data_IF_716348485636
#
_entry.id   IF_716348485636
#
_cell.length_a   1.000
_cell.length_b   1.000
_cell.length_c   1.000
_cell.angle_alpha   90.00
_cell.angle_beta   90.00
_cell.angle_gamma   90.00
#
_symmetry.space_group_name_H-M   'P 1'
#
loop_
_entity.id
_entity.type
_entity.pdbx_description
1 polymer ?
#
# COMPACT_ATOMS: atom_id res chain seq x y z
N UNK A 1 0.21 -9.40 32.16
CA UNK A 1 -0.79 -8.52 31.04
C UNK A 1 -0.05 -8.56 30.04
N UNK A 2 0.77 -9.65 28.91
CA UNK A 2 1.44 -9.33 28.11
C UNK A 2 0.85 -8.41 27.25
N UNK A 3 1.96 -7.06 26.88
CA UNK A 3 1.62 -6.29 26.17
C UNK A 3 2.09 -6.93 24.60
N UNK A 4 1.04 -7.21 24.51
CA UNK A 4 1.28 -7.11 22.43
C UNK A 4 2.13 -5.78 22.12
N UNK A 5 2.54 -6.41 21.49
CA UNK A 5 3.84 -4.87 20.82
C UNK A 5 3.17 -4.67 18.81
N UNK A 6 2.09 -4.17 19.26
CA UNK A 6 1.54 -3.75 17.51
C UNK A 6 2.76 -2.42 17.10
N UNK A 7 2.76 -3.02 15.63
CA UNK A 7 3.16 -1.82 15.04
C UNK A 7 2.08 -0.73 14.14
N UNK A 8 2.14 0.28 14.67
CA UNK A 8 1.01 1.00 13.83
C UNK A 8 1.86 1.77 12.82
N UNK A 9 1.45 0.78 11.36
CA UNK A 9 1.57 1.90 10.16
C UNK A 9 0.88 2.74 9.41
N UNK A 10 0.93 3.55 8.98
CA UNK A 10 0.13 4.36 8.15
C UNK A 10 -0.11 4.31 6.25
N UNK A 11 -1.32 4.23 6.18
CA UNK A 11 -1.41 3.97 4.93
C UNK A 11 -1.64 5.58 4.17
N UNK A 12 -0.57 5.96 3.19
CA UNK A 12 -0.40 6.76 2.66
C UNK A 12 -0.25 7.26 1.25
N UNK A 13 -1.38 7.86 0.63
CA UNK A 13 -1.67 7.88 -1.12
C UNK A 13 -0.44 8.44 -1.21
N UNK A 14 0.63 7.92 -2.17
CA UNK A 14 1.39 8.72 -3.11
C UNK A 14 0.65 9.75 -4.60
N UNK A 15 0.71 10.66 -4.39
CA UNK A 15 0.33 11.20 -5.38
C UNK A 15 1.56 12.06 -5.72
N UNK A 16 1.88 11.52 -7.03
CA UNK A 16 3.05 12.74 -7.65
C UNK A 16 2.41 13.43 -8.99
N UNK A 17 2.12 14.84 -8.69
CA UNK A 17 2.11 15.79 -9.07
C UNK A 17 3.45 16.14 -9.97
N UNK A 18 3.35 15.32 -11.14
CA UNK A 18 4.16 15.66 -12.76
C UNK A 18 4.26 16.99 -13.01
N UNK A 19 3.97 18.48 -12.03
CA UNK A 19 4.06 19.43 -13.19
C UNK A 19 5.56 20.04 -13.72
N UNK A 20 5.21 19.34 -15.27
CA UNK A 20 6.13 20.10 -16.65
C UNK A 20 5.71 21.43 -16.15
N UNK A 21 6.83 21.89 -15.15
CA UNK A 21 6.63 23.60 -15.41
C UNK A 21 7.62 23.97 -16.28
N UNK A 22 7.61 24.31 -17.61
CA UNK A 22 8.12 24.89 -18.75
C UNK A 22 8.49 26.43 -18.35
N UNK A 23 9.86 26.32 -17.97
CA UNK A 23 10.09 27.67 -17.49
C UNK A 23 9.94 28.93 -18.29
N UNK A 24 9.11 29.35 -17.58
CA UNK A 24 9.18 31.13 -17.96
C UNK A 24 9.78 31.76 -17.04
N UNK A 25 10.82 32.08 -17.02
CA UNK A 25 11.56 33.65 -16.16
C UNK A 25 11.01 34.63 -16.06
N UNK A 26 10.15 34.35 -14.52
CA UNK A 26 10.01 35.88 -14.00
C UNK A 26 10.28 36.78 -13.90
N UNK A 27 11.46 37.73 -14.46
CA UNK A 27 11.36 39.16 -13.89
C UNK A 27 10.52 39.90 -13.06
N UNK A 28 10.44 40.23 -11.95
CA UNK A 28 9.71 41.14 -11.59
C UNK A 28 8.77 41.94 -11.79
N UNK A 29 7.41 41.46 -11.05
CA UNK A 29 6.26 42.39 -10.99
C UNK A 29 5.64 42.14 -9.42
N UNK A 30 5.46 43.53 -9.43
CA UNK A 30 4.30 43.84 -7.73
C UNK A 30 3.08 43.14 -7.65
N UNK A 31 2.90 42.70 -6.30
CA UNK A 31 1.46 42.34 -6.39
C UNK A 31 -0.13 43.70 -6.74
N UNK A 32 -0.86 43.19 -7.47
CA UNK A 32 -1.67 44.17 -7.43
C UNK A 32 -2.95 42.53 -7.75
N UNK A 33 -3.84 42.77 -7.01
CA UNK A 33 -4.96 41.62 -7.06
C UNK A 33 -5.43 41.87 -8.25
N UNK A 34 -5.86 40.59 -8.73
CA UNK A 34 -6.67 40.61 -9.82
C UNK A 34 -7.25 39.27 -9.81
N UNK A 35 -8.32 39.17 -9.78
CA UNK A 35 -9.45 37.81 -10.06
C UNK A 35 -9.24 37.28 -11.13
N UNK A 36 -8.51 36.40 -11.22
CA UNK A 36 -8.31 35.34 -12.63
C UNK A 36 -9.53 34.51 -12.27
N UNK A 37 -10.07 35.28 -13.34
CA UNK A 37 -11.20 34.15 -13.94
C UNK A 37 -10.72 33.02 -14.58
N UNK A 38 -11.11 31.90 -13.85
CA UNK A 38 -10.40 30.86 -14.01
C UNK A 38 -10.90 29.97 -15.70
N UNK A 39 -9.98 30.27 -16.48
CA UNK A 39 -10.75 30.02 -17.62
C UNK A 39 -11.21 28.11 -17.72
N UNK A 40 -12.71 27.84 -17.89
CA UNK A 40 -13.03 27.19 -17.47
C UNK A 40 -12.67 25.64 -18.27
N UNK A 41 -11.17 24.83 -18.08
CA UNK A 41 -10.56 24.22 -18.60
C UNK A 41 -10.36 23.63 -17.61
N UNK A 42 -11.38 21.82 -17.53
CA UNK A 42 -10.87 20.87 -16.59
C UNK A 42 -9.57 20.31 -16.89
N UNK A 43 -8.89 20.03 -15.96
CA UNK A 43 -7.73 19.49 -16.04
C UNK A 43 -7.78 18.16 -15.71
N UNK A 44 -7.56 17.07 -16.77
CA UNK A 44 -7.55 15.10 -16.73
C UNK A 44 -6.81 15.20 -15.62
N UNK A 45 -6.62 14.34 -14.68
CA UNK A 45 -5.28 13.57 -13.85
C UNK A 45 -5.58 12.00 -14.23
N UNK A 46 -4.10 11.62 -14.66
CA UNK A 46 -4.46 9.88 -14.56
C UNK A 46 -3.93 9.50 -13.39
N UNK A 47 -4.59 8.67 -12.85
CA UNK A 47 -4.58 7.44 -11.13
C UNK A 47 -4.41 6.28 -11.80
N UNK A 48 -3.50 5.65 -11.13
CA UNK A 48 -2.79 4.29 -11.55
C UNK A 48 -3.12 3.76 -9.95
N UNK A 49 -3.70 2.59 -9.56
CA UNK A 49 -3.40 1.78 -8.63
C UNK A 49 -3.50 0.63 -9.32
N UNK A 50 -3.18 -0.19 -7.95
CA UNK A 50 -3.05 -1.57 -7.74
C UNK A 50 -4.56 -2.67 -8.14
N UNK A 51 -4.17 -3.63 -9.01
CA UNK A 51 -5.68 -4.02 -9.38
C UNK A 51 -6.45 -5.53 -8.57
N UNK A 52 -5.09 -5.79 -7.64
CA UNK A 52 -5.71 -7.42 -7.28
C UNK A 52 -4.96 -6.81 -5.26
N UNK A 53 -5.55 -5.89 -4.81
CA UNK A 53 -4.98 -5.50 -3.28
C UNK A 53 -6.71 -5.00 -2.58
N UNK A 54 -7.58 -6.09 -2.71
CA UNK A 54 -8.91 -6.27 -1.75
C UNK A 54 -8.19 -5.79 0.02
N UNK A 55 -9.21 -5.10 0.38
CA UNK A 55 -10.19 -4.05 -0.23
C UNK A 55 -9.73 -2.89 -0.63
N UNK A 56 -8.18 -3.01 -0.47
CA UNK A 56 -7.80 -1.22 -0.63
C UNK A 56 -7.42 -0.79 -2.41
N UNK A 57 -7.12 -1.31 -3.06
CA UNK A 57 -7.51 -1.13 -4.22
C UNK A 57 -7.43 -1.95 -5.10
N UNK A 58 -8.35 -2.20 -5.98
CA UNK A 58 -8.54 -3.22 -6.96
C UNK A 58 -9.26 -3.23 -8.31
N UNK A 59 -9.50 -4.06 -9.40
CA UNK A 59 -10.71 -4.00 -10.14
C UNK A 59 -11.69 -4.97 -9.79
N UNK A 60 -13.28 -4.42 -9.77
CA UNK A 60 -14.31 -5.03 -9.64
C UNK A 60 -14.16 -6.36 -10.62
N UNK A 61 -15.24 -7.27 -10.59
CA UNK A 61 -15.70 -8.52 -11.31
C UNK A 61 -16.84 -7.86 -12.88
N UNK A 62 -16.81 -6.46 -12.72
CA UNK A 62 -17.29 -5.19 -13.46
C UNK A 62 -16.55 -5.11 -14.75
N UNK A 63 -15.01 -5.44 -14.03
CA UNK A 63 -13.83 -4.53 -14.64
C UNK A 63 -13.81 -2.94 -14.26
N UNK A 64 -14.38 -2.46 -13.08
CA UNK A 64 -13.81 -1.08 -12.58
C UNK A 64 -13.24 -1.07 -11.45
N UNK A 65 -12.37 0.38 -11.37
CA UNK A 65 -11.48 0.89 -10.61
C UNK A 65 -12.49 0.46 -9.07
N UNK A 66 -12.27 0.19 -8.09
CA UNK A 66 -12.98 0.12 -6.99
C UNK A 66 -11.54 -0.32 -5.50
N UNK A 67 -12.42 -0.22 -4.28
CA UNK A 67 -11.41 -0.11 -3.51
C UNK A 67 -11.51 0.94 -2.12
N UNK A 68 -10.84 1.07 -0.92
CA UNK A 68 -11.13 2.00 -0.28
C UNK A 68 -10.52 3.37 -0.35
N UNK A 69 -9.14 2.98 -0.98
CA UNK A 69 -8.05 4.52 -1.89
C UNK A 69 -8.94 5.03 -2.95
N UNK A 70 -9.32 4.12 -3.79
CA UNK A 70 -10.19 4.52 -5.09
C UNK A 70 -10.88 5.29 -5.00
N UNK A 71 -12.22 4.90 -4.00
CA UNK A 71 -13.09 6.17 -2.82
C UNK A 71 -12.89 6.80 -2.40
N UNK A 72 -11.82 6.85 -1.14
CA UNK A 72 -11.16 8.41 -1.26
C UNK A 72 -10.42 9.56 -2.42
N UNK A 73 -10.12 8.91 -3.38
CA UNK A 73 -9.97 9.62 -4.49
C UNK A 73 -10.69 9.93 -5.31
N UNK A 74 -11.72 9.14 -5.23
CA UNK A 74 -13.18 9.43 -5.99
C UNK A 74 -13.89 10.73 -5.32
N UNK A 75 -13.94 10.68 -4.05
CA UNK A 75 -14.88 11.35 -2.85
C UNK A 75 -13.48 13.32 -3.05
N UNK A 76 -12.23 12.99 -3.47
CA UNK A 76 -11.23 14.42 -3.74
C UNK A 76 -11.52 14.69 -4.86
N UNK A 77 -12.32 14.15 -6.33
CA UNK A 77 -12.38 14.59 -7.80
C UNK A 77 -13.65 15.05 -7.35
N UNK A 78 -14.47 14.74 -6.89
CA UNK A 78 -16.15 15.45 -6.83
C UNK A 78 -15.45 16.54 -6.26
N UNK A 79 -14.53 16.95 -5.12
CA UNK A 79 -14.64 18.68 -4.40
C UNK A 79 -13.55 19.00 -5.74
N UNK A 80 -12.90 18.66 -6.40
CA UNK A 80 -11.99 19.55 -7.32
C UNK A 80 -12.59 19.89 -8.76
N UNK A 81 -13.18 21.28 -8.74
CA UNK A 81 -14.39 21.97 -10.00
C UNK A 81 -13.08 21.99 -11.10
N UNK A 82 -11.89 22.17 -10.85
CA UNK A 82 -11.06 22.30 -12.09
C UNK A 82 -10.24 21.01 -12.58
N UNK A 83 -10.44 19.91 -11.93
CA UNK A 83 -9.73 18.49 -12.11
C UNK A 83 -10.90 17.17 -12.49
N UNK A 84 -10.57 16.18 -12.79
CA UNK A 84 -11.00 15.37 -13.33
C UNK A 84 -9.91 14.15 -13.08
N UNK A 85 -10.81 13.02 -12.71
CA UNK A 85 -9.72 11.94 -11.86
C UNK A 85 -9.82 10.88 -13.45
N UNK A 86 -8.87 10.15 -13.99
CA UNK A 86 -8.97 9.11 -14.56
C UNK A 86 -8.47 7.18 -14.23
N UNK A 87 -8.75 6.73 -14.08
CA UNK A 87 -8.36 5.30 -13.08
C UNK A 87 -7.80 4.74 -13.59
N UNK A 88 -6.59 3.93 -13.69
CA UNK A 88 -6.14 2.90 -14.26
C UNK A 88 -5.97 1.30 -13.27
N UNK A 89 -6.59 0.35 -13.87
CA UNK A 89 -5.74 -0.77 -12.66
C UNK A 89 -4.36 -1.47 -13.54
N UNK A 90 -3.78 -1.51 -12.12
CA UNK A 90 -2.12 -2.20 -13.05
C UNK A 90 -0.98 -3.08 -12.28
N UNK A 91 -0.04 -3.43 -12.29
CA UNK A 91 0.47 -4.17 -11.75
C UNK A 91 1.37 -3.00 -10.62
N UNK A 92 1.88 -3.45 -9.78
CA UNK A 92 2.67 -2.84 -8.52
C UNK A 92 3.90 -1.74 -9.38
N UNK A 93 4.85 -2.97 -10.30
CA UNK A 93 5.93 -1.93 -10.75
C UNK A 93 5.82 -1.39 -11.78
N UNK A 94 4.31 -1.91 -12.57
CA UNK A 94 3.94 -1.05 -13.81
C UNK A 94 3.60 0.39 -13.19
N UNK A 95 2.81 0.67 -12.14
CA UNK A 95 2.57 1.65 -10.80
C UNK A 95 4.01 2.39 -11.11
N UNK A 96 4.64 2.30 -10.43
CA UNK A 96 5.94 3.07 -10.01
C UNK A 96 6.48 3.39 -11.31
N UNK A 97 6.65 2.53 -11.96
CA UNK A 97 7.64 3.00 -13.59
C UNK A 97 6.72 4.14 -14.23
N UNK A 98 5.03 3.90 -14.12
CA UNK A 98 4.27 4.76 -14.59
C UNK A 98 4.55 6.10 -13.96
N UNK A 99 4.74 6.20 -12.54
CA UNK A 99 4.47 7.60 -11.65
C UNK A 99 6.25 8.11 -12.38
N UNK A 100 6.87 7.55 -12.12
CA UNK A 100 8.60 7.84 -12.29
C UNK A 100 8.47 8.61 -13.77
N UNK A 101 7.87 7.96 -14.76
CA UNK A 101 8.05 8.24 -16.00
C UNK A 101 7.28 9.59 -16.75
N UNK A 102 5.93 9.42 -15.49
CA UNK A 102 5.01 10.94 -16.31
C UNK A 102 3.79 10.11 -16.71
N UNK A 103 3.96 8.97 -16.79
CA UNK A 103 2.36 8.02 -17.69
C UNK A 103 1.43 8.00 -16.73
N UNK A 104 1.70 8.43 -15.21
CA UNK A 104 0.65 8.91 -14.44
C UNK A 104 0.96 9.63 -13.56
N UNK A 105 0.13 10.40 -12.81
CA UNK A 105 0.41 11.69 -12.18
C UNK A 105 0.09 11.46 -10.78
N UNK A 106 -0.88 10.41 -10.00
CA UNK A 106 -1.39 10.09 -8.83
C UNK A 106 -1.07 8.62 -9.03
N UNK A 107 -0.74 8.04 -7.84
CA UNK A 107 -0.64 6.25 -7.67
C UNK A 107 -0.99 5.91 -5.90
N UNK A 108 -1.90 4.76 -6.23
CA UNK A 108 -2.65 4.19 -5.17
C UNK A 108 -1.85 2.87 -5.18
N UNK A 109 -1.58 2.21 -3.91
CA UNK A 109 -1.13 0.91 -3.31
C UNK A 109 -1.35 0.36 -1.33
N UNK A 110 -1.78 1.08 -1.43
CA UNK A 110 -1.87 0.75 -0.06
C UNK A 110 0.03 0.88 0.46
N UNK A 111 0.23 1.97 -0.05
CA UNK A 111 1.76 2.42 -0.19
C UNK A 111 1.38 3.45 1.45
N UNK A 112 2.23 2.89 2.38
CA UNK A 112 3.12 3.65 3.40
C UNK A 112 4.29 4.22 2.99
N UNK A 113 4.05 5.49 4.02
CA UNK A 113 5.35 6.28 4.27
C UNK A 113 6.76 5.41 4.38
N UNK A 114 7.75 5.90 3.14
CA UNK A 114 9.02 5.76 3.83
C UNK A 114 9.98 6.60 2.63
N UNK A 115 11.42 6.94 3.98
CA UNK A 115 11.67 8.25 3.81
C UNK A 115 12.51 7.80 2.05
N UNK A 116 12.84 6.22 1.62
CA UNK A 116 13.52 6.18 0.25
C UNK A 116 12.02 6.48 -0.57
N UNK A 117 10.75 6.23 -0.51
CA UNK A 117 9.65 6.92 -1.24
C UNK A 117 9.41 8.57 -1.65
N UNK A 118 9.88 8.98 -0.30
CA UNK A 118 9.64 10.41 0.19
C UNK A 118 11.13 11.48 -0.49
N UNK A 119 11.58 10.29 -1.23
CA UNK A 119 12.57 10.92 -2.17
C UNK A 119 12.46 10.95 -3.46
N UNK A 120 11.92 9.77 -3.66
CA UNK A 120 11.28 9.53 -5.44
C UNK A 120 9.71 10.30 -5.38
N UNK A 121 9.08 10.60 -5.07
CA UNK A 121 7.70 10.91 -5.10
C UNK A 121 7.18 11.76 -3.67
N UNK A 122 5.92 12.72 -4.04
CA UNK A 122 5.60 13.55 -3.61
C UNK A 122 4.29 12.77 -3.02
N UNK A 123 4.71 12.87 -1.64
CA UNK A 123 3.64 11.92 -0.69
C UNK A 123 2.98 13.13 0.24
N UNK A 124 1.50 13.05 -0.08
CA UNK A 124 1.20 13.82 1.39
C UNK A 124 1.08 13.91 2.53
N UNK A 125 1.15 14.81 3.12
CA UNK A 125 1.06 14.86 4.81
C UNK A 125 -0.04 14.01 5.62
N UNK A 126 -1.18 14.43 5.13
CA UNK A 126 -2.32 13.72 5.55
C UNK A 126 -2.73 12.08 4.79
N UNK A 127 -1.89 11.24 6.09
CA UNK A 127 -2.58 9.79 5.85
C UNK A 127 -4.09 9.60 5.38
N UNK A 128 -4.51 9.22 4.04
CA UNK A 128 -5.82 8.28 4.12
C UNK A 128 -6.44 7.19 4.88
N UNK A 129 -5.05 6.72 5.55
CA UNK A 129 -5.71 5.61 6.71
C UNK A 129 -4.47 5.01 7.67
N UNK A 130 -4.80 4.01 8.20
CA UNK A 130 -3.07 3.89 9.13
C UNK A 130 -4.20 1.75 9.23
N UNK A 131 -3.17 1.46 8.94
CA UNK A 131 -3.29 -0.38 9.55
C UNK A 131 -2.57 -0.74 10.15
N UNK A 132 -2.88 -1.99 11.07
CA UNK A 132 -2.39 -2.64 11.64
C UNK A 132 -1.89 -3.82 11.05
N UNK A 133 -0.20 -4.26 11.23
CA UNK A 133 0.22 -5.70 10.61
C UNK A 133 0.70 -6.33 11.70
N UNK A 134 0.27 -7.59 11.08
CA UNK A 134 1.02 -9.21 12.19
C UNK A 134 1.03 -10.15 11.33
N UNK A 135 1.37 -11.14 12.10
CA UNK A 135 1.48 -12.47 11.81
C UNK A 135 0.05 -12.96 11.30
N UNK A 136 -0.14 -13.99 10.42
CA UNK A 136 -1.27 -14.78 10.76
C UNK A 136 -0.85 -16.06 10.42
N UNK A 137 -0.90 -16.93 11.58
CA UNK A 137 -0.71 -18.48 11.90
C UNK A 137 -1.58 -19.17 11.38
N UNK A 138 -1.87 -20.63 11.89
CA UNK A 138 -2.66 -21.60 12.40
C UNK A 138 -2.65 -21.16 13.72
N UNK A 139 -3.63 -21.95 14.10
CA UNK A 139 -4.33 -21.91 15.46
C UNK A 139 -3.77 -22.93 16.21
N UNK A 140 -3.39 -23.84 15.52
CA UNK A 140 -2.35 -24.69 16.42
C UNK A 140 -0.75 -24.47 16.92
N UNK A 141 -0.28 -23.39 15.83
CA UNK A 141 0.74 -22.78 16.32
C UNK A 141 0.56 -21.56 17.17
N UNK A 142 -0.16 -20.88 17.54
CA UNK A 142 -0.47 -19.53 18.01
C UNK A 142 0.09 -19.79 19.26
N UNK A 143 0.39 -20.94 19.90
CA UNK A 143 0.89 -20.85 21.56
C UNK A 143 2.14 -20.90 20.94
N UNK A 144 3.29 -21.23 20.01
CA UNK A 144 4.45 -21.18 19.35
C UNK A 144 4.92 -19.58 18.80
N UNK A 145 3.91 -19.17 18.37
CA UNK A 145 3.84 -18.11 17.74
C UNK A 145 3.55 -16.81 18.44
N UNK A 146 3.63 -16.43 19.31
CA UNK A 146 3.16 -15.62 20.24
C UNK A 146 3.66 -14.23 19.48
N UNK A 147 4.44 -13.67 19.41
CA UNK A 147 5.21 -12.27 18.64
C UNK A 147 6.41 -12.90 17.50
N UNK A 148 6.65 -11.64 17.10
CA UNK A 148 7.93 -11.62 16.24
C UNK A 148 9.39 -12.49 16.89
N UNK A 149 9.76 -12.20 18.12
CA UNK A 149 10.70 -12.56 18.65
C UNK A 149 10.77 -14.45 18.93
N UNK A 150 9.30 -14.33 19.56
CA UNK A 150 8.85 -16.39 19.28
C UNK A 150 9.16 -17.14 17.61
N UNK A 151 8.50 -16.16 16.82
CA UNK A 151 9.07 -16.35 15.25
C UNK A 151 10.36 -16.48 14.81
N UNK A 152 10.98 -15.85 15.38
CA UNK A 152 12.44 -15.62 14.58
C UNK A 152 13.63 -16.80 15.70
N UNK A 153 13.18 -17.02 16.86
CA UNK A 153 13.93 -17.95 17.74
C UNK A 153 13.10 -19.78 17.49
N UNK A 154 11.88 -19.52 17.41
CA UNK A 154 11.75 -21.19 15.85
C UNK A 154 12.25 -21.16 14.82
N UNK A 155 12.51 -20.49 14.24
CA UNK A 155 12.90 -20.29 12.63
C UNK A 155 11.77 -20.57 12.05
N UNK A 156 10.54 -19.84 12.28
CA UNK A 156 9.42 -19.73 11.62
C UNK A 156 8.97 -19.51 9.88
N UNK A 157 9.01 -20.11 9.11
CA UNK A 157 8.93 -20.09 7.87
C UNK A 157 7.79 -18.88 7.29
N UNK A 158 8.28 -18.10 7.11
CA UNK A 158 8.01 -16.83 6.81
C UNK A 158 7.43 -16.62 4.82
N UNK A 159 5.87 -16.46 4.86
CA UNK A 159 5.74 -16.48 3.39
C UNK A 159 6.22 -15.42 2.78
N UNK A 160 6.87 -15.63 1.17
CA UNK A 160 7.94 -14.64 0.40
C UNK A 160 7.09 -13.28 0.41
N UNK A 161 7.77 -12.45 0.69
CA UNK A 161 7.72 -11.20 0.53
C UNK A 161 8.35 -9.95 -0.85
N UNK A 162 7.45 -9.30 -1.65
CA UNK A 162 8.00 -8.54 -2.48
C UNK A 162 8.80 -7.34 -1.55
N UNK A 163 10.23 -7.24 -1.97
CA UNK A 163 10.50 -6.14 -1.56
C UNK A 163 10.69 -4.70 -2.10
N UNK A 164 9.67 -4.65 -2.61
CA UNK A 164 8.64 -3.21 -2.71
C UNK A 164 7.85 -3.20 -1.73
N UNK A 165 7.64 -4.04 -1.09
CA UNK A 165 6.59 -3.91 0.27
C UNK A 165 7.25 -3.30 1.54
N UNK A 166 6.24 -2.49 2.56
CA UNK A 166 6.73 -1.83 3.81
C UNK A 166 6.81 -3.09 4.52
N UNK A 167 6.32 -4.67 4.55
CA UNK A 167 6.54 -5.66 5.05
C UNK A 167 7.93 -6.04 5.31
N UNK A 168 8.36 -5.62 4.06
CA UNK A 168 10.21 -6.25 3.61
C UNK A 168 10.90 -5.49 4.68
N UNK A 169 10.99 -4.21 4.68
CA UNK A 169 11.61 -2.90 5.54
C UNK A 169 11.10 -3.63 7.02
N UNK A 170 10.28 -3.75 7.40
CA UNK A 170 9.87 -3.85 8.80
C UNK A 170 10.36 -4.77 9.29
N UNK A 171 10.49 -6.23 8.63
CA UNK A 171 11.52 -7.75 8.75
C UNK A 171 12.52 -7.62 8.92
N UNK A 172 13.03 -6.06 7.72
CA UNK A 172 14.67 -6.13 7.80
C UNK A 172 15.21 -5.25 8.86
N UNK A 173 14.37 -4.20 9.02
CA UNK A 173 14.53 -3.20 10.20
C UNK A 173 14.41 -4.66 11.78
N UNK A 174 13.86 -5.93 11.81
CA UNK A 174 14.10 -6.58 13.06
C UNK A 174 15.53 -7.06 12.94
N UNK A 175 15.42 -7.75 11.69
CA UNK A 175 16.66 -8.81 11.22
C UNK A 175 17.62 -7.80 11.81
N UNK A 176 18.19 -6.30 11.33
CA UNK A 176 19.21 -5.57 11.98
C UNK A 176 19.44 -5.47 13.41
N UNK A 177 18.46 -5.40 14.37
CA UNK A 177 18.53 -5.35 15.13
C UNK A 177 18.74 -6.85 16.55
N UNK A 178 18.28 -7.65 15.34
CA UNK A 178 18.73 -8.87 16.06
C UNK A 178 19.39 -10.12 14.85
N UNK A 179 20.75 -9.84 14.99
CA UNK A 179 21.51 -10.43 14.21
C UNK A 179 21.73 -11.91 14.28
N UNK A 180 21.81 -12.42 15.69
CA UNK A 180 21.41 -14.00 15.79
C UNK A 180 20.59 -14.91 16.06
N UNK A 181 19.40 -13.68 16.02
CA UNK A 181 17.92 -14.83 15.12
C UNK A 181 17.19 -13.90 13.83
N UNK A 182 17.94 -13.92 13.18
CA UNK A 182 17.10 -13.19 11.61
C UNK A 182 15.87 -13.78 11.28
N UNK A 183 14.51 -13.32 10.74
CA UNK A 183 13.87 -13.95 10.24
C UNK A 183 14.14 -14.13 8.77
N UNK A 184 14.09 -15.52 8.14
CA UNK A 184 14.26 -15.52 6.80
C UNK A 184 13.33 -14.85 6.09
N UNK A 185 14.04 -13.83 5.45
CA UNK A 185 13.06 -13.21 4.46
C UNK A 185 13.52 -13.70 2.80
N UNK A 186 12.52 -14.20 2.31
CA UNK A 186 12.54 -14.42 0.46
C UNK A 186 11.85 -13.38 -0.20
N UNK A 187 12.59 -12.67 -1.10
CA UNK A 187 11.96 -12.49 -2.01
C UNK A 187 10.86 -12.70 -3.14
N UNK A 188 9.83 -12.38 -3.40
CA UNK A 188 8.44 -12.98 -4.40
C UNK A 188 8.26 -11.89 -5.19
N UNK A 189 7.43 -12.27 -5.93
CA UNK A 189 6.66 -11.38 -6.78
C UNK A 189 5.52 -11.49 -6.64
N UNK A 190 4.53 -10.14 -7.43
CA UNK A 190 2.86 -10.54 -6.94
C UNK A 190 2.88 -11.79 -6.84
N UNK A 191 1.90 -11.87 -5.67
CA UNK A 191 0.70 -12.89 -5.57
C UNK A 191 -1.22 -12.79 -5.52
N UNK A 192 -1.62 -13.24 -5.18
CA UNK A 192 -3.25 -13.17 -4.57
C UNK A 192 -2.86 -13.42 -3.18
N UNK A 193 -2.92 -12.59 -2.01
CA UNK A 193 -3.30 -12.52 -0.86
C UNK A 193 -3.93 -13.74 -0.45
N UNK A 194 -5.14 -14.05 -0.58
CA UNK A 194 -5.15 -15.59 -0.90
C UNK A 194 -5.07 -16.96 -0.64
N UNK A 195 -4.19 -16.91 -1.79
CA UNK A 195 -2.85 -18.35 -1.86
C UNK A 195 -1.84 -17.84 -0.61
N UNK A 196 -1.39 -16.75 -0.49
CA UNK A 196 -0.69 -16.61 0.70
C UNK A 196 -1.39 -17.66 2.02
N UNK A 197 -2.58 -17.33 2.59
CA UNK A 197 -3.49 -17.51 3.84
C UNK A 197 -3.31 -19.39 3.45
N UNK A 198 -3.23 -19.62 2.34
CA UNK A 198 -4.14 -20.97 1.65
C UNK A 198 -2.71 -21.85 1.99
N UNK A 199 -1.81 -21.00 1.47
CA UNK A 199 -0.34 -21.63 2.11
C UNK A 199 0.36 -21.97 3.95
N UNK A 200 -0.67 -20.95 4.39
CA UNK A 200 -0.24 -20.94 5.62
C UNK A 200 -0.58 -22.59 6.49
N UNK A 201 -2.44 -22.71 5.66
CA UNK A 201 -2.78 -23.48 6.00
C UNK A 201 -2.55 -24.56 5.43
N UNK A 202 -1.71 -24.72 4.95
CA UNK A 202 -1.80 -25.95 3.86
C UNK A 202 -0.12 -26.67 4.74
N UNK A 203 0.37 -25.72 5.73
CA UNK A 203 1.76 -25.90 6.00
C UNK A 203 2.99 -26.05 5.55
N UNK A 204 2.62 -25.11 4.11
CA UNK A 204 3.94 -24.69 3.39
C UNK A 204 4.78 -23.58 3.93
N UNK A 205 4.34 -22.40 5.24
CA UNK A 205 4.97 -21.76 5.51
C UNK A 205 4.47 -21.32 7.37
N UNK A 206 4.68 -20.86 7.73
CA UNK A 206 4.00 -21.27 9.39
C UNK A 206 3.50 -19.70 9.70
N UNK A 207 3.59 -18.83 8.81
CA UNK A 207 3.07 -17.30 8.72
C UNK A 207 3.08 -16.56 7.60
N UNK A 208 2.10 -15.38 7.63
CA UNK A 208 2.15 -14.36 6.29
C UNK A 208 1.90 -12.97 7.23
N UNK A 209 2.72 -12.54 6.71
CA UNK A 209 3.06 -10.81 7.57
C UNK A 209 2.40 -10.16 6.74
N UNK A 210 1.12 -9.48 7.18
CA UNK A 210 0.33 -8.79 6.41
C UNK A 210 -0.90 -7.90 7.36
N UNK A 211 -1.58 -7.40 6.53
CA UNK A 211 -2.42 -6.26 6.82
C UNK A 211 -3.49 -7.00 8.12
N UNK A 212 -3.81 -6.70 8.92
CA UNK A 212 -5.05 -7.23 9.66
C UNK A 212 -6.20 -7.27 9.30
N UNK A 213 -6.74 -6.11 7.99
CA UNK A 213 -8.22 -5.81 7.53
C UNK A 213 -7.98 -6.85 6.07
N UNK A 214 -7.16 -6.90 5.69
CA UNK A 214 -6.89 -8.04 4.75
C UNK A 214 -7.15 -9.84 5.30
N UNK A 215 -6.14 -9.65 6.67
CA UNK A 215 -6.82 -11.07 7.18
C UNK A 215 -8.32 -11.38 7.66
N UNK A 216 -8.96 -10.42 8.16
CA UNK A 216 -10.45 -10.28 8.65
C UNK A 216 -11.48 -10.61 7.16
N UNK A 217 -11.10 -9.22 6.29
CA UNK A 217 -11.84 -10.01 4.81
C UNK A 217 -11.67 -11.13 4.14
N UNK A 218 -10.53 -11.93 4.56
CA UNK A 218 -10.32 -13.09 4.08
C UNK A 218 -11.33 -14.27 4.53
N UNK A 219 -11.27 -13.86 5.50
CA UNK A 219 -11.90 -15.55 6.62
C UNK A 219 -13.39 -14.81 7.24
N UNK A 220 -13.68 -13.70 7.11
CA UNK A 220 -15.27 -13.17 7.12
C UNK A 220 -16.08 -13.04 5.67
N UNK A 221 -15.73 -13.35 4.90
CA UNK A 221 -16.14 -13.50 2.95
C UNK A 221 -17.09 -14.50 3.25
N UNK A 222 -18.32 -14.55 2.82
CA UNK A 222 -18.90 -15.79 2.70
C UNK A 222 -18.52 -16.64 1.46
N UNK A 223 -17.82 -16.53 0.63
CA UNK A 223 -16.67 -17.16 -0.45
C UNK A 223 -15.67 -17.71 0.09
N UNK A 224 -15.19 -17.30 1.41
CA UNK A 224 -13.85 -17.55 2.15
C UNK A 224 -13.57 -18.68 2.72
N UNK A 225 -12.62 -19.60 1.96
CA UNK A 225 -12.72 -20.89 2.26
C UNK A 225 -12.24 -21.23 3.51
N UNK A 226 -12.12 -20.38 4.54
CA UNK A 226 -11.26 -19.93 5.94
C UNK A 226 -12.23 -19.71 6.98
N UNK A 227 -12.89 -20.65 7.64
CA UNK A 227 -13.78 -21.09 8.24
C UNK A 227 -12.55 -21.06 9.44
N UNK A 228 -13.14 -20.71 10.99
CA UNK A 228 -12.41 -21.13 12.33
C UNK A 228 -12.84 -22.67 12.26
#
# INVERSE_FOLDING_TARGET
MSKKTWIIGGVVVVAVLGATIVGRTLAGASAKGADAASSGQVTTLKVAHTQNYVPYDFIDEKGESDGYEVAVLKAVDEKLADYKFEYTGTSDDDLLIGLESGKYDIGTKGAWYTDERAKKFIIPSEPVGASIIGFTVRKEDEAKYKNIDDFAKNKGKLVPISPQNAQWNVINSYNDKHKDTPIELTAAESFKVADAYAWVLEGRYDAFFDIKLSFEKAVTSEDGSYHQ
#
